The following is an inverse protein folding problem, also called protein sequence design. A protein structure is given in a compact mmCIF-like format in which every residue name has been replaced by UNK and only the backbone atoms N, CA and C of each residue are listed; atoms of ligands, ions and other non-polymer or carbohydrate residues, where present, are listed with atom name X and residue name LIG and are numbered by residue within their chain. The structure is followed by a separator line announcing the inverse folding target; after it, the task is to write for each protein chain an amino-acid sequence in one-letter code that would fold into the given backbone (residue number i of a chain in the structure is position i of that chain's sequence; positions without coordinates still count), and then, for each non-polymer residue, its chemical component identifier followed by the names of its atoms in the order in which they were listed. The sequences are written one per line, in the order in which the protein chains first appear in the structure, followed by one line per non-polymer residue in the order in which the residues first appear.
data_IF_127157861700
#
_entry.id   IF_127157861700
#
_cell.length_a   1.000
_cell.length_b   1.000
_cell.length_c   1.000
_cell.angle_alpha   90.00
_cell.angle_beta   90.00
_cell.angle_gamma   90.00
#
_symmetry.space_group_name_H-M   'P 1'
#
loop_
_entity.id
_entity.type
_entity.pdbx_description
1 polymer ?
#
# COMPACT_ATOMS: atom_id res chain seq x y z
N UNK A 1 2.75 14.99 -5.37
CA UNK A 1 3.42 16.39 -4.90
C UNK A 1 2.98 17.51 -4.38
N UNK A 2 2.55 18.11 -3.19
CA UNK A 2 2.04 19.36 -3.05
C UNK A 2 2.81 20.24 -3.95
N UNK A 3 2.41 20.99 -4.35
CA UNK A 3 2.66 22.20 -5.11
C UNK A 3 4.02 23.12 -4.75
N UNK A 4 3.93 23.02 -3.38
CA UNK A 4 4.88 24.04 -2.38
C UNK A 4 5.23 23.19 -1.15
N UNK A 5 5.66 22.38 -1.32
CA UNK A 5 6.40 20.52 -0.42
C UNK A 5 7.58 21.48 0.85
N UNK A 6 7.72 22.50 0.66
CA UNK A 6 8.85 23.13 1.85
C UNK A 6 8.56 24.43 2.06
N UNK A 7 7.31 24.79 1.45
CA UNK A 7 6.79 26.59 2.53
C UNK A 7 5.78 26.64 3.43
N UNK A 8 6.40 27.40 4.18
CA UNK A 8 5.36 27.44 5.78
C UNK A 8 4.10 28.32 4.82
N UNK A 9 2.82 28.07 5.57
CA UNK A 9 1.94 29.32 4.91
C UNK A 9 2.39 30.45 5.34
N UNK A 10 3.22 31.33 6.19
CA UNK A 10 2.87 32.58 5.88
C UNK A 10 4.43 32.76 4.89
N UNK A 11 5.78 32.09 4.31
CA UNK A 11 6.06 32.05 3.15
C UNK A 11 5.34 31.57 1.66
N UNK A 12 4.31 30.79 1.92
CA UNK A 12 3.29 31.14 0.94
C UNK A 12 2.77 32.17 0.38
N UNK A 13 1.75 32.98 1.58
CA UNK A 13 1.01 34.11 1.43
C UNK A 13 2.20 35.12 1.34
N UNK A 14 3.52 35.36 1.48
CA UNK A 14 4.17 36.22 1.06
C UNK A 14 4.56 36.15 -0.54
N UNK A 15 4.32 34.84 -0.99
CA UNK A 15 5.12 34.50 -2.30
C UNK A 15 3.63 34.84 -3.27
N UNK A 16 2.41 34.91 -2.73
CA UNK A 16 0.88 34.63 -4.11
C UNK A 16 0.95 36.23 -3.80
N UNK A 17 0.91 37.00 -2.31
CA UNK A 17 0.80 38.67 -2.81
C UNK A 17 1.85 39.48 -3.69
N UNK A 18 3.13 38.44 -3.82
CA UNK A 18 4.30 39.63 -4.67
C UNK A 18 3.77 38.54 -6.31
N UNK A 19 2.76 37.82 -5.99
CA UNK A 19 2.20 37.68 -7.90
C UNK A 19 1.11 38.62 -8.51
N UNK A 20 1.25 39.13 -9.23
CA UNK A 20 0.30 39.64 -10.50
C UNK A 20 -0.72 38.53 -10.28
N UNK A 21 -2.13 39.36 -10.31
CA UNK A 21 -3.60 38.46 -10.42
C UNK A 21 -3.85 37.64 -11.33
N UNK A 22 -3.32 38.32 -12.64
CA UNK A 22 -3.58 36.92 -13.59
C UNK A 22 -2.48 35.58 -13.32
N UNK A 23 -1.50 35.77 -13.18
CA UNK A 23 -0.66 34.29 -12.34
C UNK A 23 -1.01 33.90 -11.22
N UNK A 24 -1.82 34.42 -10.61
CA UNK A 24 -2.66 33.79 -9.31
C UNK A 24 -3.38 33.00 -9.72
N UNK A 25 -4.30 33.49 -11.07
CA UNK A 25 -5.43 32.62 -11.27
C UNK A 25 -5.02 31.85 -12.44
N UNK A 26 -4.00 31.59 -13.28
CA UNK A 26 -3.33 30.73 -13.79
C UNK A 26 -2.77 29.54 -12.89
N UNK A 27 -2.60 29.57 -11.29
CA UNK A 27 -1.91 29.28 -10.66
C UNK A 27 -3.05 28.42 -9.64
N UNK A 28 -4.60 28.96 -9.70
CA UNK A 28 -5.51 28.66 -8.88
C UNK A 28 -6.36 27.24 -10.08
N UNK A 29 -6.15 27.57 -11.18
CA UNK A 29 -6.51 27.02 -12.24
C UNK A 29 -5.94 25.29 -12.18
N UNK A 30 -4.27 25.87 -11.81
CA UNK A 30 -3.85 24.26 -12.47
C UNK A 30 -3.82 23.41 -10.72
N UNK A 31 -4.57 23.92 -9.48
CA UNK A 31 -4.46 22.56 -8.97
C UNK A 31 -5.85 21.69 -9.66
N UNK A 32 -6.46 21.77 -9.87
CA UNK A 32 -7.68 21.01 -10.46
C UNK A 32 -7.24 19.51 -11.16
N UNK A 33 -6.02 19.93 -12.06
CA UNK A 33 -5.44 18.52 -12.33
C UNK A 33 -4.78 17.93 -11.64
N UNK A 34 -4.04 18.76 -10.45
CA UNK A 34 -3.67 18.06 -9.57
C UNK A 34 -4.47 17.27 -8.47
N UNK A 35 -5.39 17.58 -7.93
CA UNK A 35 -6.24 17.21 -7.13
C UNK A 35 -7.04 16.22 -7.68
N UNK A 36 -7.28 16.24 -8.98
CA UNK A 36 -7.93 14.17 -9.97
C UNK A 36 -6.48 13.54 -9.73
N UNK A 37 -5.35 14.04 -10.08
CA UNK A 37 -4.04 13.32 -9.82
C UNK A 37 -3.96 12.73 -8.70
N UNK A 38 -4.13 13.23 -8.11
CA UNK A 38 -4.23 13.10 -6.30
C UNK A 38 -5.19 11.90 -5.64
N UNK A 39 -6.36 11.80 -6.37
CA UNK A 39 -7.51 11.08 -6.18
C UNK A 39 -7.54 9.75 -6.70
N UNK A 40 -7.12 9.79 -8.16
CA UNK A 40 -6.76 8.54 -8.94
C UNK A 40 -5.31 8.14 -8.17
N UNK A 41 -4.89 8.56 -8.04
CA UNK A 41 -3.28 7.88 -7.21
C UNK A 41 -4.40 6.82 -5.86
N UNK A 42 -4.93 7.65 -5.28
CA UNK A 42 -5.67 6.61 -4.08
C UNK A 42 -6.26 5.91 -4.50
N UNK A 43 -6.94 6.00 -5.35
CA UNK A 43 -7.80 5.02 -5.98
C UNK A 43 -7.42 3.86 -6.22
N UNK A 44 -5.97 3.70 -7.06
CA UNK A 44 -5.37 2.99 -7.77
C UNK A 44 -4.98 2.22 -6.09
N UNK A 45 -4.46 3.04 -5.50
CA UNK A 45 -3.97 2.06 -4.34
C UNK A 45 -4.83 1.65 -3.31
N UNK A 46 -5.74 2.27 -3.07
CA UNK A 46 -6.91 1.53 -2.54
C UNK A 46 -7.46 -0.21 -3.19
N UNK A 47 -7.71 -0.16 -4.58
CA UNK A 47 -8.14 -1.04 -5.38
C UNK A 47 -6.66 -1.99 -5.12
N UNK A 48 -5.31 -1.87 -4.83
CA UNK A 48 -4.34 -2.43 -4.34
C UNK A 48 -4.46 -3.02 -3.51
N UNK A 49 -4.58 -2.27 -2.16
CA UNK A 49 -4.93 -3.11 -0.88
C UNK A 49 -5.68 -3.87 -0.50
N UNK A 50 -7.40 -3.90 -1.19
CA UNK A 50 -8.43 -4.39 -1.48
C UNK A 50 -7.85 -5.72 -1.93
N UNK A 51 -7.11 -5.85 -3.29
CA UNK A 51 -6.62 -6.80 -3.83
C UNK A 51 -5.41 -7.92 -3.21
N UNK A 52 -4.47 -6.92 -2.12
CA UNK A 52 -3.74 -7.85 -1.38
C UNK A 52 -4.60 -8.35 0.02
N UNK A 53 -5.59 -7.84 0.76
CA UNK A 53 -6.61 -7.98 1.15
C UNK A 53 -7.19 -9.22 1.24
N UNK A 54 -7.23 -9.62 -0.36
CA UNK A 54 -8.13 -10.77 -0.47
C UNK A 54 -7.26 -11.69 -0.74
N UNK A 55 -5.98 -11.58 -1.24
CA UNK A 55 -4.84 -12.74 -1.28
C UNK A 55 -4.67 -13.05 0.62
N UNK A 56 -4.51 -11.89 1.01
CA UNK A 56 -4.43 -12.44 2.54
C UNK A 56 -6.03 -13.57 3.33
N UNK A 57 -6.50 -13.28 2.84
CA UNK A 57 -7.65 -14.29 3.43
C UNK A 57 -7.82 -15.70 2.94
N UNK A 58 -7.48 -15.92 1.43
CA UNK A 58 -6.92 -16.69 0.86
C UNK A 58 -5.53 -17.47 1.30
N UNK A 59 -5.12 -16.91 1.60
CA UNK A 59 -3.59 -17.61 1.96
C UNK A 59 -3.72 -17.77 3.99
N UNK A 60 -4.65 -16.88 4.53
CA UNK A 60 -5.12 -17.20 6.11
C UNK A 60 -5.96 -18.56 6.05
N UNK A 61 -6.94 -18.63 5.16
CA UNK A 61 -7.53 -19.98 4.59
C UNK A 61 -7.19 -21.39 4.63
N UNK A 62 -5.95 -20.91 3.37
CA UNK A 62 -5.19 -22.37 3.30
C UNK A 62 -4.16 -22.84 4.70
N UNK A 63 -3.68 -21.62 5.38
CA UNK A 63 -2.82 -21.82 6.60
C UNK A 63 -3.84 -22.77 7.21
N UNK A 64 -5.07 -22.28 7.46
CA UNK A 64 -5.95 -22.77 8.51
C UNK A 64 -6.37 -24.37 8.05
N UNK A 65 -6.46 -24.93 6.56
CA UNK A 65 -6.66 -26.22 6.09
C UNK A 65 -5.84 -26.85 6.58
N UNK A 66 -4.03 -26.33 6.41
CA UNK A 66 -2.92 -26.99 6.29
C UNK A 66 -3.29 -27.57 8.03
N UNK A 67 -3.34 -26.67 8.86
CA UNK A 67 -3.20 -26.93 9.74
C UNK A 67 -4.03 -27.85 10.68
N UNK A 68 -5.31 -27.98 9.69
CA UNK A 68 -6.74 -29.07 10.49
C UNK A 68 -5.85 -30.37 9.60
N UNK A 69 -5.15 -30.41 8.44
CA UNK A 69 -4.50 -31.90 7.89
C UNK A 69 -3.43 -32.45 8.94
N UNK A 70 -3.46 -31.70 10.26
CA UNK A 70 -2.00 -32.22 10.64
C UNK A 70 -2.22 -33.45 11.38
N UNK A 71 -3.39 -33.76 12.19
CA UNK A 71 -3.76 -35.32 12.40
C UNK A 71 -3.12 -36.43 11.31
N UNK A 72 -4.13 -35.92 9.87
CA UNK A 72 -3.83 -37.28 8.86
C UNK A 72 -2.08 -36.98 8.55
N UNK A 73 -1.25 -36.35 8.92
CA UNK A 73 0.23 -36.25 8.14
C UNK A 73 0.96 -36.88 9.47
N UNK A 74 0.68 -36.61 10.96
CA UNK A 74 0.77 -37.28 11.19
C UNK A 74 0.76 -38.89 11.79
N UNK A 75 -0.42 -39.27 11.26
CA UNK A 75 -0.84 -40.85 10.65
C UNK A 75 -0.09 -41.41 9.51
N UNK A 76 0.50 -40.61 8.89
CA UNK A 76 1.17 -40.64 7.45
C UNK A 76 2.97 -41.07 7.93
N UNK A 77 3.32 -39.92 8.82
CA UNK A 77 4.71 -39.87 9.48
C UNK A 77 4.64 -41.11 10.43
N UNK A 78 3.78 -41.94 11.20
CA UNK A 78 3.78 -42.91 11.71
C UNK A 78 3.96 -44.12 10.82
N UNK A 79 3.33 -44.46 9.58
CA UNK A 79 3.67 -45.32 8.44
C UNK A 79 4.74 -45.25 7.87
N UNK A 80 5.52 -43.72 7.61
CA UNK A 80 6.89 -43.76 6.91
C UNK A 80 7.87 -44.25 7.80
N UNK A 81 7.57 -43.66 9.28
CA UNK A 81 8.83 -44.52 10.36
C UNK A 81 9.05 -45.90 10.55
N UNK A 82 7.37 -46.31 10.71
CA UNK A 82 7.65 -48.11 10.46
C UNK A 82 8.14 -49.16 9.23
N UNK A 83 7.53 -47.89 7.72
CA UNK A 83 8.68 -48.46 6.90
C UNK A 83 10.11 -48.36 6.87
N UNK A 84 9.79 -47.39 6.82
CA UNK A 84 11.82 -46.41 7.42
C UNK A 84 12.75 -47.78 8.39
N UNK A 85 11.94 -48.22 9.34
CA UNK A 85 12.28 -49.03 10.19
C UNK A 85 12.66 -50.45 9.91
N UNK A 86 11.95 -50.88 8.51
CA UNK A 86 11.90 -52.15 8.19
C UNK A 86 12.89 -52.17 6.89
N UNK A 87 12.98 -50.91 6.26
CA UNK A 87 13.87 -51.10 5.07
C UNK A 87 15.27 -51.06 5.82
N UNK A 88 15.42 -50.51 7.07
CA UNK A 88 17.08 -50.59 7.89
C UNK A 88 17.21 -51.73 8.45
N UNK A 89 16.05 -53.06 8.65
CA UNK A 89 15.82 -54.06 8.83
C UNK A 89 16.71 -55.28 7.74
N UNK A 90 16.54 -55.00 6.46
CA UNK A 90 16.91 -55.81 5.70
C UNK A 90 18.57 -56.10 5.48
N UNK A 91 18.47 -57.30 5.37
CA UNK A 91 20.21 -57.65 5.49
C UNK A 91 20.47 -57.74 4.14
N UNK A 92 19.78 -57.56 2.73
CA UNK A 92 20.42 -57.00 1.77
C UNK A 92 20.92 -55.56 1.63
N UNK A 93 22.14 -55.27 1.25
CA UNK A 93 22.63 -53.71 1.03
C UNK A 93 21.89 -52.83 -0.12
N UNK A 94 21.41 -53.90 -1.35
CA UNK A 94 20.97 -53.37 -2.29
C UNK A 94 19.00 -53.17 -1.77
N UNK A 95 18.66 -54.20 -1.62
CA UNK A 95 17.27 -54.01 -1.54
C UNK A 95 16.83 -52.53 -0.55
N UNK A 96 17.93 -52.62 0.83
CA UNK A 96 17.71 -51.65 1.60
C UNK A 96 18.55 -50.33 0.89
N UNK A 97 19.33 -49.47 -0.10
CA UNK A 97 19.58 -49.03 -1.31
C UNK A 97 18.38 -48.63 -1.87
N UNK A 98 17.70 -49.57 -2.55
CA UNK A 98 16.76 -49.16 -3.23
C UNK A 98 15.22 -48.80 -2.49
N UNK A 99 15.13 -49.29 -1.15
CA UNK A 99 13.96 -48.94 -0.42
C UNK A 99 13.94 -47.40 0.51
N UNK A 100 15.01 -47.21 0.72
CA UNK A 100 15.48 -45.57 1.20
C UNK A 100 15.38 -44.28 -0.24
N UNK A 101 15.60 -45.16 -1.17
CA UNK A 101 15.42 -44.54 -2.39
C UNK A 101 13.87 -44.27 -2.53
N UNK A 102 13.15 -45.21 -2.86
CA UNK A 102 11.51 -45.25 -2.83
C UNK A 102 10.79 -45.13 -1.84
N UNK A 103 11.25 -44.64 -0.47
CA UNK A 103 10.96 -44.16 0.59
C UNK A 103 10.47 -42.56 0.21
N UNK A 104 10.96 -42.02 -0.06
CA UNK A 104 10.82 -40.42 -0.56
C UNK A 104 11.09 -39.75 0.42
N UNK A 105 10.20 -38.25 0.71
CA UNK A 105 10.42 -37.05 1.58
C UNK A 105 9.09 -37.29 2.99
N UNK A 106 9.98 -37.32 3.97
CA UNK A 106 8.87 -37.84 5.05
C UNK A 106 7.46 -36.93 5.62
N UNK A 107 6.70 -37.15 5.09
CA UNK A 107 5.22 -36.43 5.22
C UNK A 107 5.88 -35.20 6.30
N UNK A 108 6.00 -35.25 7.57
CA UNK A 108 6.14 -34.44 8.73
C UNK A 108 7.11 -33.30 7.82
N UNK A 109 7.95 -33.52 7.43
CA UNK A 109 8.60 -32.80 6.54
C UNK A 109 8.20 -31.73 5.31
N UNK A 110 7.33 -32.14 4.51
CA UNK A 110 6.60 -32.19 3.29
C UNK A 110 5.63 -30.98 4.10
N UNK A 111 4.85 -31.13 4.74
CA UNK A 111 3.76 -30.56 5.57
C UNK A 111 4.57 -29.50 6.62
N UNK A 112 6.11 -29.14 6.99
CA UNK A 112 6.48 -28.05 7.83
C UNK A 112 7.14 -27.31 6.51
N UNK A 113 7.64 -28.14 5.35
CA UNK A 113 7.96 -26.83 4.30
C UNK A 113 6.79 -26.03 3.46
N UNK A 114 5.68 -27.05 3.69
CA UNK A 114 4.50 -26.15 2.96
C UNK A 114 3.69 -25.19 3.70
N UNK A 115 4.06 -25.07 5.08
CA UNK A 115 3.56 -24.53 6.46
C UNK A 115 4.49 -23.11 6.37
N UNK A 116 5.93 -23.24 6.50
CA UNK A 116 6.82 -22.57 6.43
C UNK A 116 6.35 -21.51 4.77
N UNK A 117 6.43 -22.19 4.00
CA UNK A 117 6.19 -21.31 2.99
C UNK A 117 4.75 -20.17 2.67
N UNK A 118 3.40 -20.78 3.32
CA UNK A 118 2.58 -20.09 3.43
C UNK A 118 2.82 -18.99 4.35
N UNK A 119 3.50 -19.05 5.56
CA UNK A 119 3.70 -18.08 6.30
C UNK A 119 4.43 -16.97 5.73
N UNK A 120 5.51 -17.42 4.72
CA UNK A 120 6.22 -16.31 4.33
C UNK A 120 5.28 -15.52 3.62
N UNK A 121 4.86 -16.24 2.84
CA UNK A 121 3.94 -15.39 2.02
C UNK A 121 2.48 -14.09 2.70
N UNK A 122 2.26 -14.96 3.62
CA UNK A 122 1.67 -14.02 4.64
C UNK A 122 2.24 -13.15 5.28
N UNK A 123 3.42 -13.00 5.39
CA UNK A 123 4.03 -12.08 5.85
C UNK A 123 4.36 -11.12 4.39
N UNK A 124 4.51 -11.48 3.57
CA UNK A 124 5.18 -10.73 2.56
C UNK A 124 3.85 -10.01 2.08
N UNK A 125 2.85 -10.17 2.22
CA UNK A 125 1.55 -9.49 1.82
C UNK A 125 1.14 -8.85 2.59
N UNK A 126 1.23 -8.94 4.15
CA UNK A 126 1.10 -8.47 4.98
C UNK A 126 2.08 -6.72 4.62
N UNK A 127 3.14 -7.24 4.81
CA UNK A 127 4.61 -5.66 4.64
C UNK A 127 3.89 -5.17 3.44
N UNK A 128 3.54 -5.75 2.43
CA UNK A 128 2.70 -4.91 1.05
C UNK A 128 1.48 -3.98 1.54
N UNK A 129 0.91 -4.45 2.08
CA UNK A 129 -0.59 -3.85 2.66
C UNK A 129 -0.11 -2.69 3.80
N UNK A 130 0.76 -2.84 4.39
CA UNK A 130 1.38 -1.76 5.20
C UNK A 130 2.05 -1.02 4.43
N UNK A 131 3.27 -1.02 3.92
CA UNK A 131 3.59 -0.11 2.70
C UNK A 131 2.36 0.66 1.92
N UNK A 132 1.61 0.08 1.02
CA UNK A 132 0.36 0.31 0.45
C UNK A 132 -0.22 1.51 1.15
N UNK A 133 -0.85 1.29 2.75
CA UNK A 133 -1.26 2.24 3.84
C UNK A 133 -0.44 3.12 4.09
N UNK A 134 0.97 2.96 4.36
CA UNK A 134 1.41 3.94 4.30
C UNK A 134 1.83 5.49 3.35
N UNK A 135 1.62 4.80 2.21
CA UNK A 135 1.53 5.68 0.86
C UNK A 135 0.54 5.96 1.47
N UNK A 136 -0.56 5.61 1.19
CA UNK A 136 -2.49 6.48 1.45
C UNK A 136 -2.05 7.48 2.16
N UNK A 137 -1.17 7.54 3.38
CA UNK A 137 -1.65 8.42 4.33
C UNK A 137 -0.71 9.95 3.70
N UNK A 138 0.43 9.11 2.89
CA UNK A 138 1.19 10.00 2.46
C UNK A 138 0.74 10.89 1.33
N UNK A 139 -0.39 10.38 0.74
CA UNK A 139 -0.74 11.07 -0.44
C UNK A 139 -2.27 11.98 0.46
N UNK A 140 -2.83 11.60 1.75
CA UNK A 140 -4.15 12.45 2.08
C UNK A 140 -3.41 13.39 2.91
N UNK A 141 -1.78 13.36 3.48
CA UNK A 141 -1.42 14.46 3.44
C UNK A 141 -1.40 15.56 2.94
N UNK A 142 -0.08 14.75 1.58
CA UNK A 142 -0.38 15.91 0.30
C UNK A 142 -1.68 16.14 0.16
N UNK A 143 -2.65 15.51 0.03
CA UNK A 143 -3.91 16.59 -0.42
C UNK A 143 -4.48 17.53 0.68
N UNK A 144 -4.32 16.96 1.69
CA UNK A 144 -4.36 18.38 2.82
C UNK A 144 -3.52 19.62 3.03
N UNK A 145 -2.34 19.24 2.13
CA UNK A 145 -1.15 20.24 2.27
C UNK A 145 -1.64 21.43 0.81
N UNK A 146 -2.01 20.10 -0.05
CA UNK A 146 -2.57 21.26 -1.28
C UNK A 146 -4.23 21.71 -1.55
N UNK A 147 -4.76 21.52 -0.59
CA UNK A 147 -6.11 22.63 0.33
C UNK A 147 -5.77 23.18 0.74
N UNK A 148 -5.01 23.33 2.02
CA UNK A 148 -4.44 24.80 3.02
C UNK A 148 -3.62 25.60 1.89
N UNK A 149 -2.91 24.69 0.64
CA UNK A 149 -2.22 25.93 0.03
C UNK A 149 -3.33 26.73 -0.89
N UNK A 150 -4.55 26.05 -1.71
CA UNK A 150 -5.16 26.80 -2.36
C UNK A 150 -6.02 27.69 -1.49
N UNK A 151 -6.19 27.27 -0.39
CA UNK A 151 -6.93 28.43 0.83
C UNK A 151 -6.20 29.51 1.01
N UNK A 152 -5.32 29.37 1.03
CA UNK A 152 -4.28 30.64 1.07
C UNK A 152 -4.31 31.43 -0.11
N UNK A 153 -3.83 31.07 -1.40
CA UNK A 153 -4.46 31.11 -2.26
C UNK A 153 -5.40 32.36 -3.17
N UNK A 154 -6.47 31.51 -2.39
CA UNK A 154 -7.65 32.20 -2.87
C UNK A 154 -7.85 33.32 -1.81
N UNK A 155 -7.60 33.25 -0.39
CA UNK A 155 -7.46 34.22 0.45
C UNK A 155 -7.38 35.55 -0.25
N UNK A 156 -5.75 35.34 -0.93
CA UNK A 156 -4.56 36.21 -1.23
C UNK A 156 -5.52 37.35 -2.73
N UNK A 157 -6.43 35.98 -3.65
CA UNK A 157 -6.84 36.28 -4.98
C UNK A 157 -8.26 37.21 -4.59
N UNK A 158 -8.88 37.29 -3.35
CA UNK A 158 -10.19 37.85 -3.22
C UNK A 158 -9.33 38.95 -2.20
N UNK A 159 -8.34 39.24 -1.32
CA UNK A 159 -7.43 40.38 -1.33
C UNK A 159 -7.47 41.33 -2.60
N UNK A 160 -6.67 41.12 -3.43
CA UNK A 160 -6.46 41.74 -4.58
C UNK A 160 -7.26 41.94 -5.34
N UNK A 161 -8.47 41.44 -5.57
CA UNK A 161 -9.55 41.95 -6.27
C UNK A 161 -10.35 42.82 -5.60
N UNK A 162 -10.82 43.02 -4.62
CA UNK A 162 -11.10 43.85 -3.27
C UNK A 162 -10.55 45.48 -3.61
N UNK A 163 -9.39 45.07 -3.93
CA UNK A 163 -8.14 46.63 -3.80
C UNK A 163 -8.12 47.04 -4.87
N UNK A 164 -8.60 46.22 -6.19
CA UNK A 164 -8.65 46.50 -7.46
C UNK A 164 -10.20 47.31 -7.74
N UNK A 165 -10.78 46.64 -7.93
CA UNK A 165 -12.08 47.23 -7.38
C UNK A 165 -12.76 48.74 -6.83
N UNK A 166 -11.99 48.63 -5.29
CA UNK A 166 -11.92 49.57 -4.71
C UNK A 166 -10.88 51.16 -5.05
N UNK A 167 -10.12 50.78 -6.29
CA UNK A 167 -9.52 51.40 -6.99
C UNK A 167 -9.72 52.35 -8.09
N UNK A 168 -11.08 51.21 -9.07
CA UNK A 168 -11.66 51.96 -9.96
C UNK A 168 -13.14 53.10 -9.83
N UNK A 169 -13.31 52.72 -8.43
CA UNK A 169 -13.99 53.71 -8.18
C UNK A 169 -13.72 55.01 -7.46
N UNK A 170 -13.04 55.78 -8.43
CA UNK A 170 -13.40 57.30 -8.34
C UNK A 170 -13.52 58.28 -8.96
N UNK A 171 -14.80 58.07 -9.65
CA UNK A 171 -15.35 59.46 -10.37
C UNK A 171 -16.74 58.92 -11.19
N UNK A 172 -18.09 59.53 -10.39
CA UNK A 172 -19.14 60.04 -11.10
C UNK A 172 -19.92 60.63 -10.05
N UNK A 173 -19.28 61.88 -9.84
CA UNK A 173 -19.92 62.71 -8.76
C UNK A 173 -19.57 64.42 -9.53
N UNK A 174 -20.65 65.00 -9.88
CA UNK A 174 -20.63 66.33 -10.44
C UNK A 174 -20.12 66.13 -12.00
N UNK A 175 -20.96 67.00 -12.75
CA UNK A 175 -21.64 67.87 -12.92
C UNK A 175 -23.33 67.58 -13.60
#
# INVERSE_FOLDING_TARGET
MSKFPYKTSHALREYFENLPLNKLMELKLSYAPHFEQLDKEKAMIADSIQKKSNELSRVENRITIHEQALAEVETAQSIYEQNLSNIRDERADIDRVMGLRSLGISPIDSYNSTKLHLLRLQIEINSEIDRLNRRLSELQDKTLKAVSELSILTDVIEKKTAVQESNVSPNYAFN
#
